data_IF_660092302329
#
_entry.id   IF_660092302329
#
_cell.length_a   1.000
_cell.length_b   1.000
_cell.length_c   1.000
_cell.angle_alpha   90.00
_cell.angle_beta   90.00
_cell.angle_gamma   90.00
#
_symmetry.space_group_name_H-M   'P 1'
#
loop_
_entity.id
_entity.type
_entity.pdbx_description
1 polymer ?
#
# COMPACT_ATOMS: atom_id res chain seq x y z
N UNK A 1 -6.93 -14.93 2.54
CA UNK A 1 -5.37 -14.59 2.59
C UNK A 1 -5.07 -13.79 4.06
N UNK A 2 -3.88 -14.26 4.36
CA UNK A 2 -3.14 -13.37 5.71
C UNK A 2 -2.04 -13.13 5.59
N UNK A 3 -1.85 -11.43 5.81
CA UNK A 3 -0.47 -10.58 5.77
C UNK A 3 0.18 -11.41 7.31
N UNK A 4 0.89 -12.29 6.94
CA UNK A 4 1.90 -12.64 8.61
C UNK A 4 2.75 -11.94 8.90
N UNK A 5 3.12 -10.49 8.31
CA UNK A 5 4.29 -10.10 9.25
C UNK A 5 5.78 -10.64 8.72
N UNK A 6 6.81 -10.95 9.46
CA UNK A 6 8.01 -11.69 8.85
C UNK A 6 7.97 -13.06 8.73
N UNK A 7 6.82 -13.72 8.88
CA UNK A 7 6.30 -15.32 7.98
C UNK A 7 5.78 -14.82 6.80
N UNK A 8 5.73 -13.90 6.37
CA UNK A 8 5.34 -13.84 4.73
C UNK A 8 3.94 -13.52 4.48
N UNK A 9 3.54 -13.39 3.34
CA UNK A 9 1.97 -14.01 3.02
C UNK A 9 1.64 -15.67 3.23
N UNK A 10 0.20 -15.73 3.80
CA UNK A 10 -0.72 -17.05 4.06
C UNK A 10 -1.52 -17.01 3.17
N UNK A 11 -1.81 -18.56 2.41
CA UNK A 11 -3.28 -18.73 2.48
C UNK A 11 -3.64 -20.02 2.80
N UNK A 12 -5.29 -19.63 4.04
CA UNK A 12 -5.49 -20.43 4.70
C UNK A 12 -6.67 -20.58 4.19
N UNK A 13 -6.80 -22.05 4.16
CA UNK A 13 -8.85 -22.60 4.15
C UNK A 13 -9.46 -22.69 5.48
N UNK A 14 -10.08 -22.16 4.90
CA UNK A 14 -11.54 -20.96 6.06
C UNK A 14 -12.75 -21.57 5.99
N UNK A 15 -13.10 -22.76 5.08
CA UNK A 15 -14.37 -23.40 4.92
C UNK A 15 -14.88 -23.67 6.55
N UNK A 16 -14.01 -24.76 7.11
CA UNK A 16 -14.55 -24.60 8.75
C UNK A 16 -13.78 -23.43 9.37
N UNK A 17 -14.31 -22.59 9.78
CA UNK A 17 -13.50 -21.18 9.96
C UNK A 17 -13.04 -21.30 11.88
N UNK A 18 -14.06 -22.66 12.42
CA UNK A 18 -13.12 -23.04 13.84
C UNK A 18 -11.82 -24.09 13.00
N UNK A 19 -11.22 -24.76 12.80
CA UNK A 19 -10.23 -25.54 12.35
C UNK A 19 -9.29 -24.80 10.53
N UNK A 20 -9.02 -23.53 10.90
CA UNK A 20 -8.24 -23.27 9.36
C UNK A 20 -6.92 -24.05 9.53
N UNK A 21 -6.97 -24.33 8.09
CA UNK A 21 -5.74 -25.45 7.63
C UNK A 21 -4.87 -24.42 6.57
N UNK A 22 -3.80 -24.41 7.19
CA UNK A 22 -2.58 -23.52 5.89
C UNK A 22 -2.59 -24.46 4.41
N UNK A 23 -2.88 -23.94 3.62
CA UNK A 23 -3.04 -23.74 2.25
C UNK A 23 -1.61 -24.08 1.34
N UNK A 24 -1.10 -22.47 1.81
CA UNK A 24 0.20 -22.58 1.15
C UNK A 24 0.94 -21.28 2.08
N UNK A 25 1.90 -20.77 2.04
CA UNK A 25 2.71 -19.55 2.20
C UNK A 25 3.80 -18.87 1.25
N UNK A 26 4.22 -17.38 0.89
CA UNK A 26 4.71 -17.04 0.33
C UNK A 26 5.97 -16.12 1.39
N UNK A 27 6.86 -16.89 1.81
CA UNK A 27 7.88 -16.00 2.23
C UNK A 27 8.63 -15.46 1.34
N UNK A 28 9.33 -13.92 1.72
CA UNK A 28 9.12 -13.27 0.99
C UNK A 28 10.94 -13.47 1.20
N UNK A 29 12.53 -14.34 0.63
CA UNK A 29 12.98 -14.97 1.71
C UNK A 29 14.02 -14.21 0.66
N UNK A 30 15.33 -13.88 0.68
CA UNK A 30 15.71 -13.03 2.23
C UNK A 30 14.59 -12.59 2.51
N UNK A 31 13.85 -12.39 3.56
CA UNK A 31 12.79 -11.44 4.52
C UNK A 31 14.26 -9.98 3.96
N UNK A 32 13.09 -9.43 3.33
CA UNK A 32 13.76 -7.68 3.11
C UNK A 32 14.19 -7.48 4.39
N UNK A 33 14.47 -8.01 5.35
CA UNK A 33 14.76 -7.29 6.86
C UNK A 33 14.07 -6.19 7.52
N UNK A 34 12.85 -6.25 7.25
CA UNK A 34 11.69 -5.12 7.13
C UNK A 34 11.31 -5.45 8.59
N UNK A 35 10.86 -4.90 9.82
CA UNK A 35 10.10 -5.65 10.61
C UNK A 35 9.35 -5.88 10.82
N UNK A 36 8.05 -5.41 9.69
CA UNK A 36 6.67 -5.85 8.96
C UNK A 36 6.98 -6.00 7.61
N UNK A 37 7.41 -6.88 7.11
CA UNK A 37 7.55 -7.95 5.89
C UNK A 37 6.32 -7.82 5.32
N UNK A 38 5.45 -8.70 5.74
CA UNK A 38 4.12 -8.56 4.93
C UNK A 38 2.87 -7.75 5.73
N UNK A 39 2.28 -6.73 5.58
CA UNK A 39 1.71 -5.73 6.33
C UNK A 39 -0.25 -5.78 5.54
N UNK A 40 0.08 -5.83 4.34
CA UNK A 40 -1.25 -5.66 3.82
C UNK A 40 -1.50 -6.57 3.02
N UNK A 41 -2.50 -7.16 2.30
CA UNK A 41 -2.50 -8.47 1.41
C UNK A 41 -3.86 -8.66 1.06
N UNK A 42 -4.36 -7.76 -0.22
CA UNK A 42 -5.49 -7.36 -0.83
C UNK A 42 -5.61 -8.44 -2.27
N UNK A 43 -6.55 -9.25 -2.23
CA UNK A 43 -6.95 -10.07 -3.54
C UNK A 43 -7.59 -8.54 -4.40
N UNK A 44 -7.13 -8.82 -5.98
CA UNK A 44 -7.94 -7.89 -6.64
C UNK A 44 -9.05 -8.93 -7.23
N UNK A 45 -10.51 -8.70 -7.16
CA UNK A 45 -11.28 -9.36 -6.99
C UNK A 45 -12.21 -10.62 -8.06
N UNK A 46 -11.70 -9.92 -9.33
CA UNK A 46 -11.91 -10.59 -10.56
C UNK A 46 -10.63 -11.19 -10.96
N UNK A 47 -9.75 -10.66 -10.61
CA UNK A 47 -8.13 -11.57 -10.83
C UNK A 47 -7.18 -12.46 -9.87
N UNK A 48 -6.73 -13.15 -10.49
CA UNK A 48 -6.03 -14.37 -9.63
C UNK A 48 -4.64 -13.85 -9.32
N UNK A 49 -4.63 -12.18 -8.92
CA UNK A 49 -3.66 -11.78 -8.11
C UNK A 49 -3.94 -11.00 -6.57
N UNK A 50 -2.97 -11.13 -5.57
CA UNK A 50 -2.85 -9.97 -4.30
C UNK A 50 -2.03 -9.29 -4.76
N UNK A 51 -2.13 -8.04 -4.10
CA UNK A 51 -1.45 -7.07 -3.74
C UNK A 51 -1.05 -7.05 -2.65
N UNK A 52 0.17 -7.18 -2.52
CA UNK A 52 1.09 -7.32 -1.21
C UNK A 52 2.16 -6.65 -0.85
N UNK A 53 2.24 -5.77 0.37
CA UNK A 53 3.07 -4.68 0.64
C UNK A 53 3.70 -5.25 2.13
N UNK A 54 5.10 -4.64 2.54
CA UNK A 54 5.36 -4.28 3.64
C UNK A 54 5.00 -3.06 4.24
N UNK A 55 4.97 -2.64 5.73
CA UNK A 55 5.05 -1.63 6.04
C UNK A 55 6.44 -1.16 6.83
N UNK A 56 7.00 0.55 6.94
CA UNK A 56 7.69 0.91 7.23
C UNK A 56 7.33 1.48 8.59
N UNK A 57 8.86 1.03 9.70
CA UNK A 57 8.40 1.18 10.97
C UNK A 57 9.48 2.44 11.37
N UNK A 58 11.01 2.21 10.72
CA UNK A 58 11.71 3.07 10.81
C UNK A 58 11.60 4.71 10.26
N UNK A 59 12.54 5.38 10.97
CA UNK A 59 12.03 6.96 10.17
C UNK A 59 13.65 6.68 9.69
N UNK A 60 13.41 7.79 8.51
CA UNK A 60 14.63 8.32 7.69
C UNK A 60 15.03 6.91 7.09
N UNK A 61 14.49 6.06 6.65
CA UNK A 61 15.16 4.59 5.85
C UNK A 61 16.24 4.01 6.55
N UNK A 62 15.90 3.51 8.37
CA UNK A 62 16.94 3.24 9.10
C UNK A 62 16.48 1.62 8.97
N UNK A 63 15.88 1.08 7.55
CA UNK A 63 15.73 -0.49 7.75
C UNK A 63 15.40 -0.55 6.14
N UNK A 64 15.57 -1.49 5.90
CA UNK A 64 15.83 -1.86 4.08
C UNK A 64 14.50 -1.56 3.98
N UNK A 65 14.02 -1.10 2.59
CA UNK A 65 12.88 0.14 1.78
C UNK A 65 11.83 -0.71 1.91
N UNK A 66 10.88 -0.81 2.71
CA UNK A 66 9.41 -1.24 1.93
C UNK A 66 9.22 -1.84 0.66
N UNK A 67 8.54 -2.57 0.09
CA UNK A 67 8.09 -3.12 -0.92
C UNK A 67 6.41 -3.39 -0.84
N UNK A 68 6.05 -3.08 -2.56
CA UNK A 68 4.53 -3.60 -2.53
C UNK A 68 4.73 -4.65 -3.64
N UNK A 69 4.28 -5.90 -3.79
CA UNK A 69 4.76 -6.89 -4.55
C UNK A 69 2.96 -7.18 -5.46
N UNK A 70 3.01 -7.53 -6.46
CA UNK A 70 2.04 -8.55 -7.30
C UNK A 70 2.31 -9.90 -6.91
N UNK A 71 1.46 -10.44 -6.19
CA UNK A 71 1.54 -12.32 -6.62
C UNK A 71 0.64 -12.65 -7.25
N UNK A 72 0.94 -13.51 -7.96
CA UNK A 72 0.04 -14.91 -8.93
C UNK A 72 -0.49 -15.61 -8.02
N UNK A 73 -1.51 -15.98 -7.59
CA UNK A 73 -2.86 -16.83 -7.04
C UNK A 73 -3.37 -17.24 -7.97
N UNK A 74 -3.15 -17.73 -9.45
CA UNK A 74 -3.92 -18.65 -10.12
C UNK A 74 -3.78 -19.96 -9.64
N UNK A 75 -2.32 -20.59 -9.25
CA UNK A 75 -2.63 -21.97 -7.89
C UNK A 75 -2.19 -21.32 -6.77
N UNK A 76 -3.09 -21.44 -6.28
CA UNK A 76 -3.50 -20.98 -4.09
C UNK A 76 -2.32 -21.61 -3.61
N UNK A 77 -2.61 -23.25 -4.18
CA UNK A 77 -1.09 -24.21 -3.64
C UNK A 77 0.48 -23.72 -3.88
N UNK A 78 0.54 -22.53 -4.97
CA UNK A 78 1.56 -22.19 -5.33
C UNK A 78 1.90 -20.59 -5.70
N UNK A 79 1.98 -19.95 -4.32
CA UNK A 79 1.72 -18.52 -4.60
C UNK A 79 3.31 -18.03 -5.49
N UNK A 80 3.16 -16.99 -6.32
CA UNK A 80 4.29 -16.70 -6.55
C UNK A 80 4.31 -15.14 -7.44
N UNK A 81 5.47 -14.43 -6.80
CA UNK A 81 5.56 -13.01 -7.17
C UNK A 81 6.12 -12.40 -8.48
N UNK A 82 5.20 -11.93 -9.09
CA UNK A 82 5.52 -11.92 -10.61
C UNK A 82 5.95 -9.82 -10.81
N UNK A 83 6.13 -9.37 -10.41
CA UNK A 83 6.35 -7.66 -10.05
C UNK A 83 6.43 -6.98 -8.60
N UNK A 84 7.19 -6.30 -8.62
CA UNK A 84 7.22 -4.92 -7.87
C UNK A 84 6.73 -4.00 -8.23
N UNK A 85 6.34 -3.22 -7.45
CA UNK A 85 5.39 -1.64 -7.77
C UNK A 85 6.67 -0.61 -8.00
N UNK A 86 6.53 0.05 -8.40
CA UNK A 86 7.80 1.09 -8.77
C UNK A 86 8.10 1.82 -7.12
N UNK A 87 9.03 2.26 -6.99
CA UNK A 87 9.06 2.87 -5.70
C UNK A 87 8.84 4.63 -6.14
N UNK A 88 8.03 5.51 -4.81
CA UNK A 88 7.35 6.69 -5.43
C UNK A 88 9.15 7.18 -5.21
N UNK A 89 8.95 8.38 -6.76
CA UNK A 89 9.91 9.53 -7.11
C UNK A 89 9.25 11.05 -6.14
N UNK A 90 10.67 11.48 -5.63
CA UNK A 90 10.21 13.18 -5.52
C UNK A 90 9.61 14.15 -6.67
N UNK A 91 8.58 14.76 -6.59
CA UNK A 91 8.40 15.49 -7.17
C UNK A 91 9.98 16.59 -7.87
N UNK A 92 9.42 16.64 -9.36
CA UNK A 92 11.31 17.63 -9.97
C UNK A 92 12.08 18.84 -8.99
N UNK A 93 10.92 19.33 -8.65
CA UNK A 93 10.79 20.45 -7.74
C UNK A 93 11.60 20.28 -6.38
N UNK A 94 11.11 19.12 -5.49
CA UNK A 94 11.43 18.85 -4.37
C UNK A 94 12.77 19.25 -4.09
N UNK A 95 12.96 20.22 -2.38
CA UNK A 95 13.69 20.83 -1.71
C UNK A 95 14.96 19.47 -1.15
N UNK A 96 14.63 17.89 -1.35
CA UNK A 96 15.21 16.63 -1.33
C UNK A 96 15.58 16.08 -2.42
N UNK A 97 16.44 14.67 -2.89
CA UNK A 97 16.79 13.98 -3.46
C UNK A 97 15.94 12.84 -3.67
N UNK A 98 15.62 12.41 -2.50
CA UNK A 98 14.52 10.94 -2.20
C UNK A 98 14.23 11.19 -1.16
N UNK A 99 12.72 10.35 -0.18
CA UNK A 99 11.57 10.27 0.92
C UNK A 99 12.85 10.15 1.89
N UNK A 100 13.54 9.52 1.41
CA UNK A 100 14.61 9.04 3.32
C UNK A 100 15.50 10.31 3.68
N UNK A 101 15.85 11.24 2.68
CA UNK A 101 15.99 12.93 2.99
C UNK A 101 14.97 14.05 3.27
N UNK A 102 13.37 13.47 3.10
CA UNK A 102 12.43 13.58 3.82
C UNK A 102 12.64 13.97 5.36
N UNK A 103 12.83 13.55 5.52
CA UNK A 103 12.64 12.37 6.89
C UNK A 103 11.41 11.94 7.21
N UNK A 104 11.07 11.36 8.39
CA UNK A 104 9.70 10.60 8.82
C UNK A 104 10.12 8.98 7.83
N UNK A 105 8.89 7.81 8.18
CA UNK A 105 9.17 6.97 7.63
C UNK A 105 8.48 7.32 6.20
N UNK A 106 9.60 6.42 5.35
CA UNK A 106 9.15 5.72 4.32
C UNK A 106 9.19 4.69 3.73
N UNK A 107 7.85 3.97 3.39
CA UNK A 107 7.20 3.13 2.72
C UNK A 107 5.75 2.95 2.34
N UNK A 108 5.16 1.59 2.02
CA UNK A 108 4.04 1.41 1.73
C UNK A 108 3.27 1.02 3.27
N UNK A 109 1.98 1.55 3.31
CA UNK A 109 1.22 1.02 4.19
C UNK A 109 -0.30 0.39 3.99
N UNK A 110 -1.12 1.49 4.06
CA UNK A 110 -2.14 0.94 3.56
C UNK A 110 -2.46 1.00 2.37
N UNK A 111 -3.89 0.58 1.66
CA UNK A 111 -4.16 -0.11 -0.06
C UNK A 111 -5.80 0.31 0.28
N UNK A 112 -6.35 1.20 -0.25
CA UNK A 112 -8.06 0.46 -0.76
C UNK A 112 -8.21 -0.45 -0.49
N UNK A 113 -9.27 -0.57 0.28
CA UNK A 113 -10.00 -2.19 0.73
C UNK A 113 -11.21 -1.91 0.48
N UNK A 114 -11.94 -2.24 -1.05
CA UNK A 114 -13.19 -2.09 -1.54
C UNK A 114 -14.20 -2.85 -0.83
N UNK A 115 -13.20 -4.77 -0.64
CA UNK A 115 -14.07 -5.47 -0.13
C UNK A 115 -15.88 -5.88 -0.05
N UNK A 116 -16.20 -5.77 -0.84
CA UNK A 116 -17.44 -6.20 -1.76
C UNK A 116 -18.51 -5.19 -1.06
N UNK A 117 -17.88 -3.79 -0.88
CA UNK A 117 -18.91 -2.72 -0.55
C UNK A 117 -19.78 -1.86 -1.30
N UNK A 118 -20.76 -1.90 -1.72
CA UNK A 118 -21.87 -0.96 -2.75
C UNK A 118 -21.14 0.66 -2.96
N UNK A 119 -20.88 0.91 -1.42
CA UNK A 119 -20.61 2.50 -1.81
C UNK A 119 -18.86 2.93 -1.62
N UNK A 120 -18.25 1.50 -2.33
CA UNK A 120 -16.99 2.19 -1.94
C UNK A 120 -16.63 1.63 -3.78
N UNK A 121 -15.35 2.59 -4.07
CA UNK A 121 -14.60 2.26 -5.27
C UNK A 121 -14.27 0.82 -5.73
N UNK A 122 -14.95 0.51 -6.87
CA UNK A 122 -14.13 -0.98 -7.31
C UNK A 122 -13.65 -1.29 -8.83
N UNK A 123 -12.35 -1.38 -8.65
CA UNK A 123 -11.84 -1.01 -9.84
C UNK A 123 -10.40 -1.92 -9.54
N UNK A 124 -9.84 -3.40 -10.08
CA UNK A 124 -9.09 -4.35 -9.95
C UNK A 124 -8.06 -3.85 -10.63
N UNK A 125 -7.98 -3.04 -11.79
CA UNK A 125 -7.29 -2.47 -12.66
C UNK A 125 -6.20 -1.43 -11.41
N UNK A 126 -6.37 -0.46 -10.81
CA UNK A 126 -5.82 0.43 -9.70
C UNK A 126 -5.76 0.08 -8.54
N UNK A 127 -4.43 0.26 -7.98
CA UNK A 127 -4.59 0.52 -6.66
C UNK A 127 -4.03 1.62 -5.92
N UNK A 128 -4.97 1.68 -4.70
CA UNK A 128 -4.50 3.02 -4.05
C UNK A 128 -3.69 2.59 -2.97
N UNK A 129 -2.23 3.14 -2.63
CA UNK A 129 -1.27 2.91 -1.50
C UNK A 129 -1.15 4.00 -0.98
N UNK A 130 -1.41 4.22 0.34
CA UNK A 130 -0.69 5.42 0.90
C UNK A 130 1.23 4.75 1.64
N UNK A 131 2.18 5.74 0.98
CA UNK A 131 3.63 5.62 0.99
C UNK A 131 4.15 6.61 2.16
N UNK A 132 3.41 7.11 4.00
CA UNK A 132 3.82 7.61 4.65
C UNK A 132 4.20 9.13 3.99
N UNK A 133 5.96 9.21 4.32
CA UNK A 133 5.99 10.83 3.52
C UNK A 133 5.94 10.85 2.21
N UNK A 134 5.89 9.54 1.82
CA UNK A 134 5.82 10.00 -0.25
C UNK A 134 3.92 10.33 -0.62
N UNK A 135 3.04 10.23 0.76
CA UNK A 135 1.37 10.81 0.52
C UNK A 135 0.68 9.73 0.17
N UNK A 136 0.19 9.55 -0.80
CA UNK A 136 -0.79 9.07 -1.51
C UNK A 136 -0.06 8.28 -2.98
N UNK A 137 -0.10 7.18 -3.12
CA UNK A 137 0.04 6.61 -4.37
C UNK A 137 -0.95 6.06 -5.05
N UNK A 138 -1.14 6.38 -6.73
CA UNK A 138 -2.00 4.86 -7.29
C UNK A 138 -1.44 4.74 -8.64
N UNK A 139 -1.52 3.52 -8.19
CA UNK A 139 -0.56 2.62 -9.67
C UNK A 139 -1.60 1.85 -10.33
N UNK A 140 -1.41 1.73 -11.40
CA UNK A 140 -2.12 1.18 -12.33
C UNK A 140 -1.64 -0.57 -12.83
N UNK A 141 -1.92 -1.71 -12.29
CA UNK A 141 -1.85 -2.98 -12.73
C UNK A 141 -2.70 -3.74 -13.36
N UNK A 142 -3.22 -3.07 -14.68
CA UNK A 142 -4.02 -3.44 -15.39
C UNK A 142 -3.32 -4.79 -16.46
N UNK A 143 -1.82 -4.29 -16.38
CA UNK A 143 -0.86 -5.44 -16.66
C UNK A 143 0.12 -5.94 -14.95
N UNK A 144 -0.41 -6.77 -15.08
CA UNK A 144 -0.18 -7.32 -13.25
C UNK A 144 1.89 -7.51 -13.22
N UNK A 145 1.84 -7.62 -14.32
CA UNK A 145 3.92 -7.80 -14.94
C UNK A 145 4.54 -6.60 -14.72
N UNK A 146 3.85 -5.47 -15.20
CA UNK A 146 4.61 -4.11 -15.49
C UNK A 146 3.67 -3.06 -14.69
N UNK A 147 3.80 -3.06 -13.39
CA UNK A 147 2.55 -2.11 -12.42
C UNK A 147 3.39 -0.22 -12.81
N UNK A 148 2.52 0.47 -12.88
CA UNK A 148 3.11 1.84 -13.55
C UNK A 148 2.34 2.82 -12.15
N UNK A 149 2.93 3.73 -11.40
CA UNK A 149 2.27 4.86 -11.32
C UNK A 149 1.64 6.04 -12.30
N UNK A 150 0.65 6.29 -11.85
CA UNK A 150 -0.15 7.00 -12.69
C UNK A 150 -0.54 8.25 -12.50
N UNK A 151 -0.77 8.14 -10.84
CA UNK A 151 -1.08 9.61 -9.91
C UNK A 151 -0.53 9.30 -8.88
N UNK A 152 -0.26 10.80 -8.36
CA UNK A 152 0.09 11.08 -7.16
C UNK A 152 -0.76 12.03 -6.19
N UNK A 153 -0.62 12.14 -4.75
CA UNK A 153 -0.89 13.40 -3.97
C UNK A 153 0.12 13.27 -2.91
N UNK A 154 1.12 14.26 -2.46
CA UNK A 154 1.97 14.42 -1.76
C UNK A 154 1.34 15.54 -0.80
N UNK A 155 0.55 15.37 0.27
CA UNK A 155 0.56 16.14 1.48
C UNK A 155 1.57 17.60 1.78
N UNK A 156 1.19 18.88 1.89
CA UNK A 156 2.56 19.71 2.56
C UNK A 156 2.92 19.15 3.82
N UNK A 157 4.06 19.32 4.09
CA UNK A 157 4.25 19.33 5.52
C UNK A 157 3.44 20.43 6.52
N UNK A 158 3.41 19.21 7.57
CA UNK A 158 2.50 20.00 8.41
C UNK A 158 3.16 21.44 9.17
N UNK A 159 2.78 22.33 9.77
CA UNK A 159 3.69 23.33 10.58
C UNK A 159 3.45 23.41 12.08
N UNK A 160 2.63 22.64 12.90
CA UNK A 160 2.58 21.87 13.69
C UNK A 160 2.22 20.54 14.15
N UNK A 161 3.26 20.73 15.08
CA UNK A 161 3.08 18.78 15.47
C UNK A 161 1.59 18.31 16.50
N UNK A 162 1.02 17.19 16.03
CA UNK A 162 -0.37 17.13 16.95
C UNK A 162 -0.59 15.94 17.21
N UNK A 163 0.59 14.84 16.94
CA UNK A 163 1.06 13.38 17.51
C UNK A 163 2.55 13.26 17.76
N UNK A 164 2.94 12.07 17.99
CA UNK A 164 4.44 11.92 18.41
C UNK A 164 5.01 11.50 17.25
N UNK A 165 4.77 11.21 16.08
CA UNK A 165 5.60 10.82 14.94
C UNK A 165 5.51 11.56 13.92
N UNK A 166 6.20 11.59 12.58
CA UNK A 166 7.42 11.21 13.16
C UNK A 166 8.53 11.59 14.54
N UNK A 167 8.82 11.18 14.95
CA UNK A 167 9.52 11.70 15.80
C UNK A 167 11.12 12.67 15.51
N UNK A 168 11.26 11.95 14.01
CA UNK A 168 12.98 13.12 13.27
C UNK A 168 12.68 14.11 13.49
N UNK A 169 11.78 14.68 12.20
CA UNK A 169 11.60 15.43 11.56
C UNK A 169 9.99 15.49 11.38
N UNK A 170 9.18 16.64 11.11
CA UNK A 170 8.10 17.12 11.19
C UNK A 170 7.82 17.37 9.63
N UNK A 171 7.33 15.93 9.06
CA UNK A 171 6.63 15.67 7.66
C UNK A 171 5.39 14.89 7.25
N UNK A 172 4.76 14.92 6.67
CA UNK A 172 3.19 14.65 6.44
C UNK A 172 3.67 12.93 6.44
N UNK A 173 2.92 12.31 7.15
CA UNK A 173 2.82 10.94 7.56
C UNK A 173 1.70 10.34 6.59
N UNK A 174 1.25 9.90 5.71
CA UNK A 174 -0.13 9.43 5.16
C UNK A 174 -0.10 8.05 5.47
N UNK A 175 -1.44 7.47 6.42
CA UNK A 175 -1.58 6.70 7.00
C UNK A 175 -2.39 5.57 6.38
N UNK A 176 -3.74 6.13 5.64
CA UNK A 176 -4.61 5.47 5.63
C UNK A 176 -5.12 6.26 4.09
N UNK A 177 -6.05 5.28 3.27
CA UNK A 177 -7.13 5.63 2.07
C UNK A 177 -8.35 4.78 2.12
N UNK A 178 -9.29 5.60 1.51
CA UNK A 178 -10.66 5.03 0.86
C UNK A 178 -11.06 6.01 0.12
N UNK A 179 -11.62 4.74 -1.07
CA UNK A 179 -11.68 5.64 -2.25
C UNK A 179 -13.56 5.41 -2.47
N UNK A 180 -14.39 6.68 -2.20
CA UNK A 180 -15.91 6.26 -2.26
C UNK A 180 -16.55 6.01 -3.73
N UNK A 181 -17.37 5.29 -4.26
CA UNK A 181 -18.30 4.97 -5.24
C UNK A 181 -18.29 6.19 -6.33
N UNK A 182 -18.14 7.55 -5.91
CA UNK A 182 -18.03 8.79 -6.52
C UNK A 182 -17.19 9.26 -7.01
N UNK A 183 -15.88 8.44 -6.66
CA UNK A 183 -14.64 8.41 -6.92
C UNK A 183 -13.48 9.64 -6.08
N UNK A 184 -14.38 10.12 -4.66
CA UNK A 184 -13.44 10.83 -3.65
C UNK A 184 -12.56 9.83 -2.48
N UNK A 185 -11.49 10.52 -2.96
CA UNK A 185 -10.39 9.65 -2.31
C UNK A 185 -10.13 10.32 -0.77
N UNK A 186 -9.91 9.58 0.57
CA UNK A 186 -10.47 10.10 1.79
C UNK A 186 -8.66 9.77 1.85
N UNK A 187 -7.51 10.33 2.74
CA UNK A 187 -6.44 9.99 3.30
C UNK A 187 -6.43 10.49 4.19
N UNK A 188 -6.09 9.61 5.40
CA UNK A 188 -5.44 10.39 6.53
C UNK A 188 -4.42 10.22 6.97
N UNK A 189 -3.64 11.46 7.61
CA UNK A 189 -2.32 12.14 8.06
C UNK A 189 -2.14 12.20 9.76
N UNK A 190 -1.48 12.01 9.81
CA UNK A 190 -0.91 12.26 11.52
C UNK A 190 -0.96 13.23 12.04
N UNK A 191 -0.44 14.48 10.88
CA UNK A 191 -0.39 15.94 11.71
C UNK A 191 -1.33 16.90 10.95
N UNK A 192 -2.52 16.35 9.89
CA UNK A 192 -3.17 17.07 9.33
C UNK A 192 -4.24 16.59 9.50
N UNK A 193 -4.95 15.73 9.79
CA UNK A 193 -6.20 14.71 9.97
C UNK A 193 -6.28 14.48 8.24
N UNK A 194 -7.85 14.71 8.24
CA UNK A 194 -8.43 14.11 6.90
C UNK A 194 -8.24 14.94 5.50
N UNK A 195 -8.24 14.54 4.50
CA UNK A 195 -7.84 15.15 3.24
C UNK A 195 -9.05 14.70 2.38
N UNK A 196 -9.65 15.35 1.42
CA UNK A 196 -10.44 14.25 0.32
C UNK A 196 -10.34 15.17 -0.90
N UNK A 197 -9.54 13.99 -1.48
CA UNK A 197 -9.00 14.45 -2.94
C UNK A 197 -9.90 13.62 -4.46
N UNK A 198 -10.07 14.44 -5.34
CA UNK A 198 -10.52 13.89 -6.68
C UNK A 198 -9.10 13.75 -7.57
N UNK A 199 -9.34 12.92 -8.40
CA UNK A 199 -8.05 12.44 -9.03
C UNK A 199 -9.63 12.58 -10.62
N UNK A 200 -8.87 13.65 -11.55
CA UNK A 200 -10.02 13.86 -12.84
C UNK A 200 -9.71 12.83 -14.17
N UNK A 201 -8.65 11.73 -13.73
CA UNK A 201 -7.75 10.83 -14.52
C UNK A 201 -8.86 9.08 -13.66
N UNK A 202 -9.78 9.73 -12.97
CA UNK A 202 -9.92 8.10 -12.76
C UNK A 202 -11.21 7.83 -13.21
N UNK A 203 -10.62 6.44 -13.43
CA UNK A 203 -12.05 5.70 -14.73
C UNK A 203 -13.10 5.83 -13.97
N UNK A 204 -14.27 5.38 -14.29
CA UNK A 204 -15.55 5.22 -13.62
C UNK A 204 -15.26 3.98 -12.71
N UNK A 205 -16.33 3.46 -11.60
CA UNK A 205 -16.01 2.56 -10.56
C UNK A 205 -16.72 1.19 -11.61
N UNK A 206 -16.77 0.10 -11.90
CA UNK A 206 -16.83 -1.14 -12.28
C UNK A 206 -17.81 -1.60 -11.35
N UNK A 207 -18.58 -1.40 -10.60
CA UNK A 207 -19.93 -1.88 -9.68
C UNK A 207 -21.03 -0.85 -9.96
#
# INVERSE_FOLDING_TARGET
YLPYSAGGFVILDIADKTKPTMVSDLPFSPPFLSFIGVHTALPQQDRDIVIVNSEAIREMCQEPLGHCAVVDISDESDPHMIALMPLPEPPPDAPYRNFCEKGGRFGPHNQHQPQYQPHLYQNDDLVFLTYFNAGLRIYDVSDPRLPKEVAWFLPPDPTERRGLLPASKLVAQTEDVVVDRRGNIFISDKNHGIYVLRWDGLPPSKN
#
